data_IF_225026839760
#
_entry.id   IF_225026839760
#
_cell.length_a   1.000
_cell.length_b   1.000
_cell.length_c   1.000
_cell.angle_alpha   90.00
_cell.angle_beta   90.00
_cell.angle_gamma   90.00
#
_symmetry.space_group_name_H-M   'P 1'
#
loop_
_entity.id
_entity.type
_entity.pdbx_description
1 polymer ?
#
# COMPACT_ATOMS: atom_id res chain seq x y z
N UNK A 1 -12.60 4.53 -11.61
CA UNK A 1 -12.39 4.57 -10.38
C UNK A 1 -10.84 3.85 -10.68
N UNK A 2 -9.55 4.38 -10.80
CA UNK A 2 -8.42 3.32 -10.70
C UNK A 2 -8.51 2.82 -9.37
N UNK A 3 -7.97 1.60 -9.46
CA UNK A 3 -7.48 1.00 -8.05
C UNK A 3 -5.81 0.92 -7.99
N UNK A 4 -5.33 1.64 -6.51
CA UNK A 4 -4.19 1.83 -6.50
C UNK A 4 -3.19 0.53 -5.86
N UNK A 5 -2.43 0.65 -5.57
CA UNK A 5 -1.83 -1.02 -5.39
C UNK A 5 -0.26 -0.65 -4.25
N UNK A 6 -0.77 -1.07 -3.28
CA UNK A 6 1.14 -0.43 -2.94
C UNK A 6 1.80 -1.67 -3.17
N UNK A 7 2.98 -2.25 -3.23
CA UNK A 7 3.98 -3.13 -3.43
C UNK A 7 4.46 -3.56 -2.60
N UNK A 8 4.13 -4.97 -1.72
CA UNK A 8 4.51 -5.00 -0.08
C UNK A 8 5.60 -6.38 -0.46
N UNK A 9 6.56 -5.76 0.57
CA UNK A 9 7.89 -7.15 0.35
C UNK A 9 6.73 -8.64 0.83
N UNK A 10 6.95 -10.19 0.54
CA UNK A 10 6.55 -10.95 0.35
C UNK A 10 7.05 -11.84 1.86
N UNK A 11 8.33 -11.24 2.25
CA UNK A 11 8.99 -11.79 3.61
C UNK A 11 8.35 -10.74 5.31
N UNK A 12 7.79 -9.50 4.22
CA UNK A 12 6.62 -9.43 5.21
C UNK A 12 5.10 -9.59 5.77
N UNK A 13 5.04 -10.73 5.12
CA UNK A 13 3.81 -11.18 5.04
C UNK A 13 3.46 -12.66 5.09
N UNK A 14 4.63 -13.09 4.94
CA UNK A 14 4.77 -14.83 5.05
C UNK A 14 3.57 -15.44 6.45
N UNK A 15 2.71 -16.27 5.94
CA UNK A 15 2.13 -17.06 6.87
C UNK A 15 2.93 -17.27 7.94
N UNK A 16 2.37 -17.73 9.11
CA UNK A 16 2.93 -18.23 10.12
C UNK A 16 2.79 -19.81 10.01
N UNK A 17 1.81 -20.19 8.81
CA UNK A 17 1.31 -21.46 9.10
C UNK A 17 1.58 -22.21 7.67
N UNK A 18 1.64 -23.33 7.02
CA UNK A 18 1.55 -23.77 5.61
C UNK A 18 0.54 -23.66 5.22
N UNK A 19 0.35 -23.61 4.29
CA UNK A 19 -1.48 -23.57 3.51
C UNK A 19 -1.62 -23.42 1.93
N UNK A 20 -3.14 -23.34 1.88
CA UNK A 20 -2.95 -22.55 0.48
C UNK A 20 -3.05 -20.98 0.83
N UNK A 21 -3.05 -20.29 -0.59
CA UNK A 21 -3.25 -18.98 -0.62
C UNK A 21 -3.36 -18.51 -2.22
N UNK A 22 -4.88 -18.30 -2.50
CA UNK A 22 -5.36 -17.61 -3.35
C UNK A 22 -4.88 -16.19 -3.93
N UNK A 23 -3.93 -16.00 -4.69
CA UNK A 23 -3.15 -14.68 -5.16
C UNK A 23 -3.96 -14.46 -6.84
N UNK A 24 -3.53 -13.12 -6.80
CA UNK A 24 -3.65 -12.63 -8.24
C UNK A 24 -3.34 -13.72 -9.53
N UNK A 25 -2.75 -14.43 -9.42
CA UNK A 25 -2.02 -15.90 -10.62
C UNK A 25 -2.73 -16.74 -10.44
N UNK A 26 -3.53 -17.25 -9.25
CA UNK A 26 -3.94 -18.33 -8.95
C UNK A 26 -3.93 -18.85 -7.52
N UNK A 27 -4.16 -20.64 -7.39
CA UNK A 27 -3.90 -20.71 -6.23
C UNK A 27 -2.46 -21.46 -5.66
N UNK A 28 -1.76 -20.78 -4.67
CA UNK A 28 -0.42 -20.96 -4.34
C UNK A 28 0.04 -21.97 -2.94
N UNK A 29 0.50 -22.90 -2.88
CA UNK A 29 0.62 -23.39 -1.86
C UNK A 29 2.03 -23.02 -1.11
N UNK A 30 2.17 -22.35 -0.10
CA UNK A 30 2.89 -22.10 0.78
C UNK A 30 3.97 -22.93 1.93
N UNK A 31 5.00 -23.00 1.81
CA UNK A 31 6.01 -23.77 2.83
C UNK A 31 6.82 -23.04 3.84
N UNK A 32 5.98 -22.39 5.40
CA UNK A 32 6.88 -21.73 5.80
C UNK A 32 8.59 -22.36 6.38
N UNK A 33 8.70 -23.36 6.42
CA UNK A 33 10.40 -24.14 6.73
C UNK A 33 11.17 -23.42 5.98
N UNK A 34 11.06 -23.73 4.01
CA UNK A 34 11.71 -23.35 2.80
C UNK A 34 11.82 -21.87 2.47
N UNK A 35 10.28 -21.23 3.08
CA UNK A 35 10.06 -19.59 2.56
C UNK A 35 9.61 -19.97 1.24
N UNK A 36 9.16 -20.81 0.72
CA UNK A 36 8.85 -21.07 -0.69
C UNK A 36 7.48 -21.87 -1.40
N UNK A 37 7.13 -21.17 -2.34
CA UNK A 37 5.86 -21.29 -3.10
C UNK A 37 5.66 -22.22 -4.20
N UNK A 38 4.56 -22.94 -4.21
CA UNK A 38 4.29 -23.75 -5.20
C UNK A 38 2.78 -23.41 -5.97
N UNK A 39 2.61 -23.38 -7.07
CA UNK A 39 1.18 -22.90 -7.75
C UNK A 39 1.37 -24.72 -8.27
N UNK A 40 -0.35 -24.44 -8.94
CA UNK A 40 -1.17 -25.66 -8.95
C UNK A 40 -0.07 -26.70 -10.61
N UNK A 41 0.52 -25.67 -10.86
CA UNK A 41 1.86 -26.41 -12.12
C UNK A 41 3.06 -27.31 -11.33
N UNK A 42 3.14 -26.95 -9.96
CA UNK A 42 4.41 -27.27 -9.23
C UNK A 42 5.44 -26.19 -9.27
N UNK A 43 5.09 -25.21 -10.31
CA UNK A 43 6.59 -24.08 -10.15
C UNK A 43 6.74 -23.45 -9.04
N UNK A 44 8.04 -23.28 -8.74
CA UNK A 44 8.06 -22.17 -8.31
C UNK A 44 8.28 -21.00 -8.28
N UNK A 45 7.22 -20.41 -7.72
CA UNK A 45 7.01 -18.92 -8.12
C UNK A 45 7.18 -18.26 -6.43
N UNK A 46 8.41 -17.76 -6.61
CA UNK A 46 8.20 -16.35 -5.38
C UNK A 46 8.66 -15.29 -5.98
N UNK A 47 7.12 -14.29 -6.27
CA UNK A 47 6.82 -12.83 -6.34
C UNK A 47 7.80 -12.52 -5.23
N UNK A 48 8.47 -10.98 -5.48
CA UNK A 48 9.63 -10.99 -4.58
C UNK A 48 8.31 -9.68 -4.04
N UNK A 49 7.13 -9.71 -4.33
CA UNK A 49 6.13 -8.62 -3.80
C UNK A 49 4.76 -8.93 -4.09
N UNK A 50 3.96 -8.64 -3.24
CA UNK A 50 2.58 -8.63 -3.52
C UNK A 50 1.54 -8.05 -3.56
N UNK A 51 0.94 -7.65 -4.66
CA UNK A 51 -0.05 -6.07 -4.63
C UNK A 51 -1.36 -5.95 -3.24
N UNK A 52 -1.04 -4.68 -2.43
CA UNK A 52 -2.46 -4.33 -1.67
C UNK A 52 -2.85 -3.51 -2.19
N UNK A 53 -4.49 -3.80 -2.54
CA UNK A 53 -5.10 -2.18 -2.61
C UNK A 53 -4.80 -1.02 -1.22
N UNK A 54 -4.60 0.11 -1.75
CA UNK A 54 -4.91 1.08 -0.60
C UNK A 54 -5.82 1.83 -1.01
N UNK A 55 -6.39 2.59 0.17
CA UNK A 55 -7.19 3.50 0.26
C UNK A 55 -6.92 4.74 0.23
N UNK A 56 -6.91 5.55 -1.02
CA UNK A 56 -6.38 6.72 -1.01
C UNK A 56 -6.72 7.77 0.33
N UNK A 57 -5.72 8.92 0.71
CA UNK A 57 -6.22 9.36 1.84
C UNK A 57 -7.65 10.50 1.51
N UNK A 58 -8.52 10.92 2.74
CA UNK A 58 -9.01 11.65 2.63
C UNK A 58 -8.82 12.97 2.22
N UNK A 59 -9.48 14.31 2.35
CA UNK A 59 -8.90 15.50 2.44
C UNK A 59 -8.48 15.75 3.91
N UNK A 60 -9.54 15.64 4.78
CA UNK A 60 -9.46 15.27 6.29
C UNK A 60 -8.03 14.73 6.73
N UNK A 61 -8.44 13.53 6.15
CA UNK A 61 -6.77 12.74 6.76
C UNK A 61 -5.89 13.84 6.35
N UNK A 62 -5.54 14.11 5.18
CA UNK A 62 -4.65 15.10 4.49
C UNK A 62 -4.12 16.15 5.49
N UNK A 63 -5.35 16.48 6.00
CA UNK A 63 -5.62 17.69 7.12
C UNK A 63 -5.11 17.44 8.35
N UNK A 64 -5.18 16.44 8.29
CA UNK A 64 -4.99 16.64 10.17
C UNK A 64 -3.42 16.36 10.05
N UNK A 65 -2.83 15.27 9.10
CA UNK A 65 -1.79 15.04 9.03
C UNK A 65 -0.37 16.52 8.71
N UNK A 66 -1.10 17.30 8.34
CA UNK A 66 -0.20 18.78 7.61
C UNK A 66 -0.29 19.03 8.95
N UNK A 67 -1.35 19.19 10.10
CA UNK A 67 -1.60 19.68 11.15
C UNK A 67 -0.66 19.19 12.15
N UNK A 68 -0.28 17.67 12.19
CA UNK A 68 0.46 16.79 12.54
C UNK A 68 2.16 17.30 12.78
N UNK A 69 2.28 17.16 11.69
CA UNK A 69 3.57 17.84 10.66
C UNK A 69 3.71 19.50 11.49
N UNK A 70 2.83 20.34 11.27
CA UNK A 70 2.63 21.66 11.65
C UNK A 70 3.17 21.66 13.72
N UNK A 71 2.61 20.89 14.09
CA UNK A 71 3.08 20.98 15.34
C UNK A 71 4.28 20.57 15.86
N UNK A 72 4.87 19.69 15.37
CA UNK A 72 6.41 19.43 14.86
C UNK A 72 7.06 20.69 14.92
N UNK A 73 7.18 21.43 13.66
CA UNK A 73 7.56 22.36 13.12
C UNK A 73 6.97 23.77 13.53
N UNK A 74 7.55 24.39 14.02
CA UNK A 74 7.07 25.94 15.62
C UNK A 74 7.10 27.32 14.49
N UNK A 75 7.13 26.84 12.98
CA UNK A 75 6.96 27.94 11.89
C UNK A 75 6.06 27.58 11.00
N UNK A 76 5.28 26.16 10.98
CA UNK A 76 4.79 26.44 9.76
C UNK A 76 2.95 26.87 10.10
N UNK A 77 2.36 27.56 8.89
CA UNK A 77 1.35 28.30 8.89
C UNK A 77 0.32 28.05 9.14
N UNK A 78 -0.80 28.22 8.64
CA UNK A 78 -2.12 27.58 8.41
C UNK A 78 -2.33 27.79 7.15
N UNK A 79 -1.82 29.05 6.14
CA UNK A 79 -1.09 28.94 4.79
C UNK A 79 -0.67 27.76 4.36
N UNK A 80 0.69 27.38 4.76
CA UNK A 80 1.17 26.42 4.67
C UNK A 80 0.45 24.54 4.51
N UNK A 81 -0.19 24.52 5.56
CA UNK A 81 -1.18 23.66 5.76
C UNK A 81 -2.28 23.51 4.65
N UNK A 82 -2.89 24.83 4.26
CA UNK A 82 -3.62 24.68 2.56
C UNK A 82 -2.92 24.45 1.62
N UNK A 83 -1.69 24.88 1.60
CA UNK A 83 -0.78 24.76 -0.12
C UNK A 83 -0.94 23.41 0.33
N UNK A 84 -0.37 22.61 1.19
CA UNK A 84 -0.38 21.24 1.66
C UNK A 84 -1.40 20.60 0.83
N UNK A 85 -2.61 20.61 1.39
CA UNK A 85 -3.43 20.08 1.37
C UNK A 85 -4.50 20.28 -0.14
N UNK A 86 -4.14 21.13 -0.59
CA UNK A 86 -4.35 21.84 -2.41
C UNK A 86 -3.47 20.76 -2.85
N UNK A 87 -2.41 20.79 -2.69
CA UNK A 87 -1.31 19.89 -3.94
C UNK A 87 -1.25 18.75 -4.06
N UNK A 88 -1.86 18.33 -2.79
CA UNK A 88 -2.08 16.68 -2.59
C UNK A 88 -3.12 16.44 -3.01
N UNK A 89 -4.25 17.01 -3.39
CA UNK A 89 -5.53 16.69 -3.46
C UNK A 89 -5.53 16.79 -5.18
N UNK A 90 -4.43 18.15 -5.67
CA UNK A 90 -4.29 17.79 -7.23
C UNK A 90 -3.89 16.56 -7.69
N UNK A 91 -2.86 16.23 -6.98
CA UNK A 91 -2.23 14.73 -6.89
C UNK A 91 -3.13 13.49 -7.17
N UNK A 92 -3.90 13.40 -6.21
CA UNK A 92 -4.96 12.38 -6.06
C UNK A 92 -5.78 12.71 -7.14
N UNK A 93 -6.23 13.96 -7.42
CA UNK A 93 -7.29 13.69 -8.37
C UNK A 93 -6.81 13.65 -9.79
N UNK A 94 -5.61 13.96 -10.35
CA UNK A 94 -5.14 13.07 -11.14
C UNK A 94 -4.62 11.70 -11.32
N UNK A 95 -4.56 10.95 -10.72
CA UNK A 95 -3.98 9.94 -9.98
C UNK A 95 -5.66 8.95 -10.22
N UNK A 96 -6.84 9.84 -9.87
CA UNK A 96 -8.23 9.14 -10.30
C UNK A 96 -8.37 9.27 -11.65
N UNK A 97 -8.13 10.26 -12.31
CA UNK A 97 -8.22 10.86 -13.82
C UNK A 97 -9.19 11.96 -13.60
N UNK A 98 -9.22 12.82 -12.52
CA UNK A 98 -10.36 13.51 -12.44
C UNK A 98 -9.58 15.17 -12.70
#
# INVERSE_FOLDING_TARGET
>A
MHKIYRSVPVSERLPAHGGYILTDIGLVQFFPKDKSWLDDEYFFCNPDHWLEEIDLPTEEAMRQFANELAQEDVYTSEQEVEAYVDGANFILNHIKGE
#
